data_IF_228791593954
#
_entry.id   IF_228791593954
#
_cell.length_a   1.000
_cell.length_b   1.000
_cell.length_c   1.000
_cell.angle_alpha   90.00
_cell.angle_beta   90.00
_cell.angle_gamma   90.00
#
_symmetry.space_group_name_H-M   'P 1'
#
loop_
_entity.id
_entity.type
_entity.pdbx_description
1 polymer ?
#
# COMPACT_ATOMS: atom_id res chain seq x y z
N UNK A 1 -37.63 -33.05 -57.76
CA UNK A 1 -36.32 -32.32 -57.57
C UNK A 1 -36.68 -31.38 -56.45
N UNK A 2 -36.34 -31.92 -55.49
CA UNK A 2 -36.14 -31.17 -53.98
C UNK A 2 -35.15 -30.30 -53.72
N UNK A 3 -35.41 -29.25 -53.44
CA UNK A 3 -34.53 -28.19 -53.12
C UNK A 3 -34.47 -27.88 -51.93
N UNK A 4 -33.16 -28.47 -51.46
CA UNK A 4 -32.91 -28.26 -50.19
C UNK A 4 -32.08 -26.77 -49.92
N UNK A 5 -32.40 -26.47 -48.73
CA UNK A 5 -32.20 -24.72 -48.64
C UNK A 5 -31.12 -24.96 -47.14
N UNK A 6 -29.88 -24.65 -47.44
CA UNK A 6 -28.76 -24.41 -46.54
C UNK A 6 -29.45 -23.26 -45.54
N UNK A 7 -29.23 -23.41 -44.46
CA UNK A 7 -29.43 -22.34 -43.43
C UNK A 7 -28.15 -21.79 -42.49
N UNK A 8 -27.57 -21.52 -43.69
CA UNK A 8 -26.39 -20.98 -42.70
C UNK A 8 -26.38 -19.87 -41.76
N UNK A 9 -26.62 -20.60 -39.89
CA UNK A 9 -26.28 -19.87 -39.25
C UNK A 9 -24.83 -19.26 -38.86
N UNK A 10 -25.13 -17.67 -38.72
CA UNK A 10 -24.31 -16.99 -38.58
C UNK A 10 -23.98 -17.02 -36.92
N UNK A 11 -23.29 -17.86 -36.46
CA UNK A 11 -22.96 -17.58 -34.95
C UNK A 11 -21.79 -16.10 -34.32
N UNK A 12 -23.12 -15.25 -33.99
CA UNK A 12 -22.35 -13.90 -33.53
C UNK A 12 -21.80 -14.30 -32.41
N UNK A 13 -20.55 -14.30 -32.01
CA UNK A 13 -19.53 -14.36 -31.15
C UNK A 13 -18.93 -13.08 -30.81
N UNK A 14 -19.80 -12.85 -29.57
CA UNK A 14 -19.78 -11.09 -29.18
C UNK A 14 -18.65 -11.14 -28.64
N UNK A 15 -17.83 -10.91 -28.81
CA UNK A 15 -16.21 -10.49 -27.90
C UNK A 15 -16.66 -9.59 -26.92
N UNK A 16 -16.74 -9.72 -25.19
CA UNK A 16 -17.23 -8.89 -24.43
C UNK A 16 -15.75 -8.22 -24.41
N UNK A 17 -15.54 -6.84 -24.65
CA UNK A 17 -14.44 -6.37 -24.27
C UNK A 17 -14.03 -6.49 -22.64
N UNK A 18 -13.03 -6.81 -22.50
CA UNK A 18 -12.77 -6.34 -20.82
C UNK A 18 -13.52 -5.44 -20.32
N UNK A 19 -13.99 -5.28 -18.99
CA UNK A 19 -14.92 -4.58 -18.61
C UNK A 19 -13.55 -3.84 -17.29
N UNK A 20 -13.51 -2.24 -18.12
CA UNK A 20 -12.52 -1.78 -17.20
C UNK A 20 -13.20 -1.23 -16.12
N UNK A 21 -12.41 -1.72 -14.81
CA UNK A 21 -12.55 -1.70 -13.38
C UNK A 21 -12.32 0.09 -13.18
N UNK A 22 -13.25 1.15 -12.45
CA UNK A 22 -13.43 2.19 -11.76
C UNK A 22 -13.27 2.80 -10.06
N UNK A 23 -12.75 4.34 -10.39
CA UNK A 23 -12.58 4.16 -8.80
C UNK A 23 -11.27 4.18 -8.68
N UNK A 24 -11.07 4.68 -7.29
CA UNK A 24 -9.98 5.17 -6.75
C UNK A 24 -10.34 4.61 -4.75
N UNK A 25 -9.21 4.66 -4.20
CA UNK A 25 -9.16 4.82 -2.87
C UNK A 25 -7.55 5.02 -2.28
N UNK A 26 -7.61 6.52 -1.51
CA UNK A 26 -6.60 7.07 -0.84
C UNK A 26 -6.30 6.61 0.68
N UNK A 27 -5.25 5.46 0.75
CA UNK A 27 -4.99 5.22 2.02
C UNK A 27 -4.14 5.35 2.48
N UNK A 28 -4.13 6.32 4.09
CA UNK A 28 -3.43 7.01 4.95
C UNK A 28 -3.00 6.28 5.93
N UNK A 29 -2.02 6.45 6.66
CA UNK A 29 -1.40 5.33 7.06
C UNK A 29 -0.88 6.30 8.40
N UNK A 30 -1.28 5.72 10.20
CA UNK A 30 -0.47 6.85 10.78
C UNK A 30 0.00 5.50 11.71
N UNK A 31 0.58 5.94 12.70
CA UNK A 31 1.07 5.06 13.84
C UNK A 31 0.82 5.74 14.92
N UNK A 32 1.40 6.88 15.56
CA UNK A 32 1.61 7.58 16.93
C UNK A 32 0.78 8.87 17.02
N UNK A 33 0.26 8.88 17.74
CA UNK A 33 -0.36 10.24 18.10
C UNK A 33 -0.42 11.14 18.98
N UNK A 34 0.28 12.53 19.12
CA UNK A 34 0.61 12.67 20.44
C UNK A 34 1.81 12.57 21.03
N UNK A 35 2.83 11.97 20.42
CA UNK A 35 3.89 11.42 20.74
C UNK A 35 5.00 11.85 20.24
N UNK A 36 4.87 13.34 20.56
CA UNK A 36 5.93 14.40 20.25
C UNK A 36 8.06 13.53 20.22
N UNK A 37 8.07 12.23 21.26
CA UNK A 37 9.25 11.82 21.47
C UNK A 37 9.64 10.81 20.23
N UNK A 38 8.73 10.66 19.24
CA UNK A 38 8.57 9.96 18.12
C UNK A 38 8.06 10.29 16.23
N UNK A 39 8.90 11.50 16.26
CA UNK A 39 8.67 13.28 15.73
C UNK A 39 8.48 12.20 14.11
N UNK A 40 9.15 11.19 13.49
CA UNK A 40 9.42 10.43 12.39
C UNK A 40 7.83 9.44 12.09
N UNK A 41 6.96 9.02 13.11
CA UNK A 41 5.97 8.29 13.03
C UNK A 41 4.74 9.14 13.69
N UNK A 42 4.73 10.11 13.84
CA UNK A 42 3.79 10.51 14.83
C UNK A 42 2.85 11.93 14.55
N UNK A 43 1.79 12.24 14.79
CA UNK A 43 1.00 12.67 14.17
C UNK A 43 0.29 13.46 15.63
N UNK A 44 -0.13 15.20 15.88
CA UNK A 44 -0.76 15.83 16.24
C UNK A 44 -2.20 15.53 16.60
N UNK A 45 -2.76 15.08 17.88
CA UNK A 45 -4.31 15.31 17.56
C UNK A 45 -5.10 16.25 16.81
N UNK A 46 -4.68 17.52 17.24
CA UNK A 46 -4.80 18.67 16.06
C UNK A 46 -5.43 18.52 14.93
N UNK A 47 -4.12 17.86 13.73
CA UNK A 47 -3.69 18.15 12.80
C UNK A 47 -4.65 16.70 12.43
N UNK A 48 -5.14 15.51 12.86
CA UNK A 48 -5.74 14.60 12.74
C UNK A 48 -6.94 14.83 12.49
N UNK A 49 -7.50 15.60 13.77
CA UNK A 49 -8.87 16.08 13.70
C UNK A 49 -9.43 16.90 12.27
N UNK A 50 -8.44 17.82 12.06
CA UNK A 50 -8.55 18.76 10.96
C UNK A 50 -8.68 18.09 9.80
N UNK A 51 -7.32 16.61 9.71
CA UNK A 51 -7.69 16.04 8.27
C UNK A 51 -9.63 15.22 8.47
N UNK A 52 -9.79 14.64 9.37
CA UNK A 52 -11.34 14.15 9.14
C UNK A 52 -12.19 15.31 9.29
N UNK A 53 -12.28 16.70 9.76
CA UNK A 53 -12.87 17.50 9.31
C UNK A 53 -12.79 17.63 7.69
N UNK A 54 -11.83 17.84 7.13
CA UNK A 54 -11.99 18.03 5.87
C UNK A 54 -12.07 16.74 4.93
N UNK A 55 -12.04 15.92 5.61
CA UNK A 55 -12.92 14.34 4.70
C UNK A 55 -14.38 14.99 5.15
N UNK A 56 -14.88 15.21 6.03
CA UNK A 56 -16.04 15.29 6.41
C UNK A 56 -17.03 16.94 5.42
N UNK A 57 -16.47 17.52 5.76
CA UNK A 57 -16.66 19.33 5.05
C UNK A 57 -16.97 18.96 3.59
N UNK A 58 -16.12 18.13 3.08
CA UNK A 58 -15.84 17.50 1.51
C UNK A 58 -16.68 16.65 0.98
N UNK A 59 -17.38 15.73 1.88
CA UNK A 59 -18.24 14.79 2.10
C UNK A 59 -17.91 13.65 1.12
N UNK A 60 -16.37 13.34 1.61
CA UNK A 60 -15.84 12.17 0.72
C UNK A 60 -15.88 11.07 1.48
N UNK A 61 -16.39 9.82 0.90
CA UNK A 61 -16.50 8.45 1.56
C UNK A 61 -15.24 7.75 1.94
N UNK A 62 -15.71 7.94 3.30
CA UNK A 62 -14.20 6.78 3.70
C UNK A 62 -15.34 5.04 3.58
N UNK A 63 -14.27 4.22 3.55
CA UNK A 63 -14.29 2.94 3.59
C UNK A 63 -13.39 2.28 4.26
N UNK A 64 -13.45 0.90 4.75
CA UNK A 64 -12.55 0.37 5.37
C UNK A 64 -11.07 -0.47 4.82
N UNK A 65 -9.92 -1.16 4.77
CA UNK A 65 -9.48 -1.86 3.78
C UNK A 65 -9.61 -2.65 3.56
N UNK A 66 -10.68 -3.42 4.35
CA UNK A 66 -11.43 -5.01 3.94
C UNK A 66 -12.12 -4.60 3.02
N UNK A 67 -13.14 -3.62 3.07
CA UNK A 67 -13.65 -3.24 1.69
C UNK A 67 -13.10 -3.02 0.46
N UNK A 68 -11.91 -2.67 0.50
CA UNK A 68 -10.79 -1.90 -0.65
C UNK A 68 -10.46 -3.07 -0.92
N UNK A 69 -10.01 -4.43 -0.13
CA UNK A 69 -9.39 -5.66 -0.50
C UNK A 69 -10.90 -6.74 -1.25
N UNK A 70 -11.95 -6.59 -0.58
CA UNK A 70 -12.62 -7.41 -1.12
C UNK A 70 -13.22 -6.86 -2.47
N UNK A 71 -13.44 -5.73 -3.02
CA UNK A 71 -13.99 -5.33 -3.96
C UNK A 71 -12.65 -5.66 -5.24
N UNK A 72 -11.31 -5.44 -4.55
CA UNK A 72 -10.47 -5.60 -5.57
C UNK A 72 -10.20 -7.28 -5.69
N UNK A 73 -10.71 -8.17 -4.59
CA UNK A 73 -10.95 -9.79 -4.97
C UNK A 73 -11.95 -9.62 -5.68
N UNK A 74 -12.79 -9.37 -5.77
CA UNK A 74 -14.34 -9.37 -6.30
C UNK A 74 -14.39 -8.50 -7.86
N UNK A 75 -13.22 -8.24 -8.32
CA UNK A 75 -13.32 -7.35 -9.37
C UNK A 75 -14.52 -6.68 -9.30
N UNK A 76 -14.51 -5.47 -8.31
CA UNK A 76 -15.77 -4.69 -8.27
C UNK A 76 -15.31 -3.43 -8.08
N UNK A 77 -15.68 -2.18 -9.05
CA UNK A 77 -15.58 -0.94 -9.24
C UNK A 77 -15.54 -0.52 -7.33
N UNK A 78 -14.20 0.28 -7.31
CA UNK A 78 -14.04 1.03 -5.98
C UNK A 78 -14.86 2.61 -6.42
N UNK A 79 -15.50 2.86 -5.27
CA UNK A 79 -16.20 4.39 -5.48
C UNK A 79 -14.93 5.44 -5.89
N UNK A 80 -15.81 6.54 -6.87
CA UNK A 80 -15.20 7.17 -7.51
C UNK A 80 -13.60 7.80 -6.87
N UNK A 81 -14.23 8.32 -5.56
CA UNK A 81 -13.25 9.15 -4.81
C UNK A 81 -13.14 8.37 -3.46
N UNK A 82 -12.29 7.45 -2.52
CA UNK A 82 -12.82 6.55 -1.43
C UNK A 82 -11.57 7.58 -0.52
N UNK A 83 -11.93 7.38 0.81
CA UNK A 83 -10.61 7.44 1.42
C UNK A 83 -10.79 6.02 2.92
N UNK A 84 -9.45 5.90 2.89
CA UNK A 84 -9.47 4.50 4.03
C UNK A 84 -8.45 5.29 5.34
N UNK A 85 -8.55 5.16 6.44
CA UNK A 85 -7.91 5.52 7.41
C UNK A 85 -7.18 3.72 7.87
N UNK A 86 -5.60 3.65 7.86
CA UNK A 86 -5.22 2.34 8.75
C UNK A 86 -4.21 2.95 9.94
N UNK A 87 -3.30 2.29 11.12
CA UNK A 87 -2.75 2.66 12.22
C UNK A 87 -1.98 1.22 11.98
N UNK A 88 -0.53 1.61 12.35
CA UNK A 88 0.77 0.38 12.50
C UNK A 88 0.61 -0.01 14.03
N UNK A 89 1.48 -1.03 13.93
CA UNK A 89 2.08 -1.12 14.95
C UNK A 89 0.95 -1.28 16.43
N UNK A 90 -0.18 -0.99 16.91
CA UNK A 90 -0.98 -1.11 17.63
C UNK A 90 -0.16 -0.28 18.90
N UNK A 91 0.25 1.07 18.86
CA UNK A 91 0.96 1.96 19.62
C UNK A 91 -0.49 2.23 20.76
N UNK A 92 0.01 2.32 21.85
CA UNK A 92 -0.89 3.06 22.93
C UNK A 92 -1.85 4.02 22.87
N UNK A 93 -1.09 5.07 22.45
CA UNK A 93 -1.38 6.76 21.97
C UNK A 93 -2.47 6.26 20.43
N UNK A 94 -2.61 5.39 19.85
CA UNK A 94 -3.93 5.22 19.26
C UNK A 94 -5.18 4.86 19.58
N UNK A 95 -5.67 3.78 20.81
CA UNK A 95 -5.89 4.39 21.87
C UNK A 95 -6.63 5.08 22.42
N UNK A 96 -5.43 5.72 23.28
CA UNK A 96 -5.62 6.62 23.75
C UNK A 96 -6.11 8.08 23.50
N UNK A 97 -5.43 8.37 21.90
CA UNK A 97 -5.38 9.69 21.69
C UNK A 97 -6.36 9.47 20.41
N UNK A 98 -6.06 8.58 19.22
CA UNK A 98 -6.57 8.51 17.99
C UNK A 98 -7.90 7.79 17.82
N UNK A 99 -8.40 6.89 18.56
CA UNK A 99 -9.33 6.34 18.48
C UNK A 99 -10.62 7.03 19.15
N UNK A 100 -10.40 8.01 20.42
CA UNK A 100 -11.68 9.00 20.82
C UNK A 100 -12.02 9.89 19.33
N UNK A 101 -11.01 10.27 18.86
CA UNK A 101 -11.12 11.14 17.85
C UNK A 101 -11.88 10.38 16.69
N UNK A 102 -11.44 9.65 16.07
CA UNK A 102 -12.39 8.82 14.93
C UNK A 102 -13.43 8.13 15.46
N UNK A 103 -14.13 7.68 17.21
CA UNK A 103 -15.22 7.74 17.11
C UNK A 103 -16.16 8.81 17.37
N UNK A 104 -15.81 10.18 16.71
CA UNK A 104 -16.63 11.21 16.95
C UNK A 104 -17.09 11.31 15.15
N UNK A 105 -16.55 11.02 14.10
CA UNK A 105 -16.65 10.72 12.97
C UNK A 105 -17.53 9.68 12.63
N UNK A 106 -17.11 8.20 13.38
CA UNK A 106 -18.34 7.21 12.89
C UNK A 106 -16.78 6.81 11.80
N UNK A 107 -15.87 7.00 11.08
CA UNK A 107 -15.21 6.61 10.19
C UNK A 107 -14.59 4.86 10.66
N UNK A 108 -14.75 3.90 9.37
CA UNK A 108 -13.82 2.98 10.15
C UNK A 108 -12.28 3.00 9.85
N UNK A 109 -12.15 2.32 10.57
CA UNK A 109 -10.27 2.20 10.68
C UNK A 109 -9.52 1.21 10.79
N UNK A 110 -8.62 0.68 10.28
CA UNK A 110 -7.67 -0.29 9.76
C UNK A 110 -6.78 -0.70 10.96
N UNK A 111 -6.45 -1.48 12.15
CA UNK A 111 -5.79 -1.70 13.06
C UNK A 111 -4.42 -2.78 12.43
N UNK A 112 -3.36 -2.41 11.97
CA UNK A 112 -2.58 -3.89 11.99
C UNK A 112 -0.99 -4.10 12.96
N UNK A 113 -1.34 -5.02 13.49
CA UNK A 113 -0.88 -5.28 14.98
C UNK A 113 0.37 -6.74 14.84
N UNK A 114 1.32 -5.74 15.40
CA UNK A 114 2.63 -6.77 15.49
C UNK A 114 2.64 -7.54 16.97
N UNK A 115 1.69 -8.58 16.74
CA UNK A 115 1.65 -9.57 17.74
C UNK A 115 2.43 -9.54 19.35
N UNK A 116 3.83 -9.98 18.96
CA UNK A 116 4.51 -10.06 20.07
C UNK A 116 4.76 -8.66 21.75
N UNK A 117 4.57 -7.58 20.66
CA UNK A 117 5.03 -6.34 21.11
C UNK A 117 3.35 -6.27 22.37
N UNK A 118 2.53 -6.88 21.71
CA UNK A 118 0.84 -6.44 22.93
C UNK A 118 0.98 -7.12 23.86
N UNK A 119 0.60 -6.10 24.93
CA UNK A 119 0.90 -6.18 26.30
C UNK A 119 2.09 -5.75 26.64
N UNK A 120 3.00 -5.21 26.03
CA UNK A 120 3.99 -4.79 26.62
C UNK A 120 4.03 -3.34 26.58
N UNK A 121 4.89 -2.54 27.13
CA UNK A 121 5.03 -1.43 27.55
C UNK A 121 4.94 -0.24 26.43
N UNK A 122 4.19 0.48 26.21
CA UNK A 122 3.57 1.89 25.00
C UNK A 122 2.81 0.91 23.60
N UNK A 123 2.33 -0.42 24.16
CA UNK A 123 1.38 -0.74 23.19
C UNK A 123 -0.08 -1.65 23.64
N UNK A 124 -0.72 -1.84 23.06
CA UNK A 124 -2.37 -1.94 23.54
C UNK A 124 -1.76 -3.42 24.21
N UNK A 125 -3.19 -3.79 25.19
CA UNK A 125 -3.12 -4.67 25.44
C UNK A 125 -3.93 -5.72 24.75
N UNK A 126 -4.31 -7.11 24.73
CA UNK A 126 -5.26 -7.96 23.91
C UNK A 126 -6.99 -7.39 24.63
N UNK A 127 -6.97 -7.38 25.82
CA UNK A 127 -8.65 -6.95 26.21
C UNK A 127 -8.89 -5.75 25.75
N UNK A 128 -7.84 -4.51 25.30
CA UNK A 128 -8.17 -3.20 24.13
C UNK A 128 -8.15 -3.80 22.95
N UNK A 129 -7.31 -4.46 22.46
CA UNK A 129 -8.14 -5.31 20.81
C UNK A 129 -8.95 -5.42 20.77
N UNK A 130 -9.95 -6.52 21.46
CA UNK A 130 -10.78 -7.18 21.43
C UNK A 130 -11.77 -6.03 21.74
N UNK A 131 -11.83 -5.03 22.84
CA UNK A 131 -12.61 -4.33 22.46
C UNK A 131 -13.04 -3.13 21.24
N UNK A 132 -11.79 -2.70 20.87
CA UNK A 132 -11.59 -2.30 19.12
C UNK A 132 -12.44 -3.07 18.47
N UNK A 133 -12.16 -4.17 18.39
CA UNK A 133 -12.54 -4.90 17.27
C UNK A 133 -14.33 -5.07 17.52
N UNK A 134 -14.65 -5.27 19.04
CA UNK A 134 -16.26 -5.19 19.11
C UNK A 134 -16.77 -3.75 18.44
N UNK A 135 -16.21 -2.69 19.14
CA UNK A 135 -16.13 -1.43 18.21
C UNK A 135 -16.36 -1.45 16.71
N UNK A 136 -15.63 -2.30 15.76
CA UNK A 136 -15.91 -2.40 14.37
C UNK A 136 -14.33 -2.14 13.41
N UNK A 137 -13.95 -1.77 14.96
CA UNK A 137 -12.26 -1.58 14.23
C UNK A 137 -11.69 -3.12 13.66
N UNK A 138 -11.27 -2.66 12.46
CA UNK A 138 -10.56 -4.05 11.77
C UNK A 138 -9.38 -4.37 11.79
N UNK A 139 -8.81 -5.70 12.04
CA UNK A 139 -7.81 -5.79 12.92
C UNK A 139 -6.87 -6.73 11.72
N UNK A 140 -5.81 -6.17 11.38
CA UNK A 140 -4.67 -6.43 10.37
C UNK A 140 -3.80 -7.38 10.72
N UNK A 141 -3.01 -8.00 10.08
CA UNK A 141 -1.87 -8.81 10.45
C UNK A 141 -0.86 -7.81 10.01
N UNK A 142 0.74 -7.48 11.13
CA UNK A 142 1.55 -7.03 11.19
C UNK A 142 3.11 -7.50 11.49
N UNK A 143 3.10 -9.20 11.33
CA UNK A 143 3.41 -10.23 11.83
C UNK A 143 3.73 -10.24 13.47
N UNK A 144 4.23 -11.08 13.54
CA UNK A 144 4.78 -11.52 15.54
C UNK A 144 5.60 -10.26 15.81
N UNK A 145 6.82 -10.27 15.13
CA UNK A 145 8.13 -10.03 15.60
C UNK A 145 8.35 -8.67 15.30
N UNK A 146 7.81 -7.83 14.14
CA UNK A 146 8.12 -6.76 13.59
C UNK A 146 9.25 -7.06 12.31
N UNK A 147 9.71 -8.22 12.33
CA UNK A 147 11.00 -8.46 11.55
C UNK A 147 11.28 -7.48 10.19
N UNK A 148 12.53 -7.17 9.53
CA UNK A 148 12.71 -6.78 8.05
C UNK A 148 12.43 -8.55 7.32
N UNK A 149 11.30 -8.40 6.82
CA UNK A 149 11.03 -9.68 5.75
C UNK A 149 12.16 -10.06 5.50
N UNK A 150 12.44 -8.95 4.30
CA UNK A 150 13.74 -9.06 2.84
C UNK A 150 14.86 -9.55 3.29
N UNK A 151 15.23 -9.21 4.64
CA UNK A 151 16.85 -9.62 4.91
C UNK A 151 16.80 -10.88 5.08
N UNK A 152 18.13 -12.09 4.44
CA UNK A 152 18.72 -13.01 4.89
C UNK A 152 19.21 -12.89 6.35
N UNK A 153 19.33 -13.44 7.49
CA UNK A 153 20.24 -13.17 8.63
C UNK A 153 21.44 -14.43 8.00
N UNK A 154 22.38 -13.79 8.80
CA UNK A 154 23.75 -14.46 9.02
C UNK A 154 24.08 -15.68 8.65
N UNK A 155 24.47 -16.51 7.67
CA UNK A 155 24.24 -17.82 7.61
C UNK A 155 23.28 -18.55 6.95
N UNK A 156 21.72 -18.03 7.00
CA UNK A 156 20.90 -18.01 6.56
C UNK A 156 20.50 -18.37 5.14
N UNK A 157 19.79 -20.02 5.03
CA UNK A 157 19.57 -20.65 3.74
C UNK A 157 18.47 -19.91 3.29
N UNK A 158 18.22 -20.06 1.63
CA UNK A 158 16.76 -19.42 1.61
C UNK A 158 15.38 -20.27 2.05
N UNK A 159 15.85 -21.69 2.37
CA UNK A 159 14.80 -22.71 2.71
C UNK A 159 14.27 -21.78 4.21
N UNK A 160 15.47 -21.64 4.70
CA UNK A 160 15.20 -21.56 5.94
C UNK A 160 14.66 -20.02 6.16
N UNK A 161 14.78 -19.17 5.73
CA UNK A 161 14.50 -17.29 5.27
C UNK A 161 13.09 -18.09 5.42
N UNK A 162 12.49 -18.54 4.18
CA UNK A 162 11.30 -18.66 4.02
C UNK A 162 10.67 -19.46 4.98
N UNK A 163 10.94 -20.08 5.77
CA UNK A 163 10.37 -21.32 6.78
C UNK A 163 10.40 -19.77 8.21
N UNK A 164 11.33 -19.10 8.09
CA UNK A 164 11.52 -18.27 9.44
C UNK A 164 10.17 -17.23 9.11
N UNK A 165 9.94 -16.28 8.11
CA UNK A 165 9.00 -15.95 7.57
C UNK A 165 7.52 -16.12 7.79
N UNK A 166 7.29 -17.26 7.62
CA UNK A 166 6.13 -18.40 7.63
C UNK A 166 6.01 -18.48 9.14
N UNK A 167 7.22 -19.23 9.72
CA UNK A 167 6.60 -19.41 11.31
C UNK A 167 5.96 -17.79 12.05
N UNK A 168 6.94 -16.59 11.54
CA UNK A 168 6.43 -15.69 12.48
C UNK A 168 5.17 -15.14 11.80
N UNK A 169 4.38 -15.38 10.61
CA UNK A 169 3.19 -14.58 10.17
C UNK A 169 2.30 -15.93 10.85
N UNK A 170 2.11 -17.14 10.82
CA UNK A 170 1.48 -18.03 11.66
C UNK A 170 1.18 -17.97 12.54
N UNK A 171 2.59 -17.39 13.89
CA UNK A 171 2.53 -17.52 14.82
C UNK A 171 2.03 -16.42 15.67
N UNK A 172 1.75 -15.23 14.20
CA UNK A 172 0.54 -13.65 14.72
C UNK A 172 -0.84 -14.32 14.35
N UNK A 173 -0.94 -15.03 13.64
CA UNK A 173 -2.15 -15.50 12.78
C UNK A 173 -3.00 -16.75 14.36
N UNK A 174 -1.93 -17.33 15.08
CA UNK A 174 -2.62 -18.36 16.13
C UNK A 174 -2.86 -17.43 17.14
N UNK A 175 -1.95 -16.31 17.81
CA UNK A 175 -2.36 -15.71 18.70
C UNK A 175 -3.25 -14.53 18.36
N UNK A 176 -3.73 -13.90 17.15
CA UNK A 176 -4.89 -13.82 16.87
C UNK A 176 -5.71 -14.30 17.32
N UNK A 177 -6.12 -15.68 16.60
CA UNK A 177 -7.22 -16.52 17.08
C UNK A 177 -7.31 -16.98 18.31
N UNK A 178 -6.17 -17.08 18.86
CA UNK A 178 -6.21 -17.38 20.66
C UNK A 178 -7.43 -16.37 21.74
N UNK A 179 -7.16 -15.25 21.25
CA UNK A 179 -6.83 -14.00 21.84
C UNK A 179 -8.58 -13.09 21.64
N UNK A 180 -8.46 -13.28 19.89
CA UNK A 180 -9.63 -12.66 19.73
C UNK A 180 -10.86 -13.34 19.07
N UNK A 181 -10.61 -14.55 18.65
CA UNK A 181 -11.26 -16.02 18.00
C UNK A 181 -11.80 -15.63 16.50
N UNK A 182 -10.63 -15.04 16.28
CA UNK A 182 -10.35 -14.96 14.27
C UNK A 182 -9.39 -14.73 13.98
N UNK A 183 -8.91 -15.04 12.54
CA UNK A 183 -7.62 -14.64 12.01
C UNK A 183 -7.67 -13.83 10.63
N UNK A 184 -6.82 -12.49 11.01
CA UNK A 184 -6.96 -11.58 9.99
C UNK A 184 -6.70 -11.94 8.63
N UNK A 185 -7.94 -10.96 8.10
CA UNK A 185 -7.72 -11.53 6.64
C UNK A 185 -6.46 -10.01 5.56
N UNK A 186 -6.27 -9.57 6.05
CA UNK A 186 -5.20 -8.17 5.84
C UNK A 186 -4.21 -8.48 6.27
N UNK A 187 -2.91 -7.87 5.60
CA UNK A 187 -0.90 -7.84 6.14
C UNK A 187 -0.92 -6.75 5.48
N UNK A 188 -0.27 -6.28 6.42
CA UNK A 188 1.16 -5.06 6.41
C UNK A 188 2.35 -5.66 6.50
N UNK A 189 3.00 -5.11 5.51
CA UNK A 189 4.54 -5.08 5.41
C UNK A 189 5.34 -4.76 6.67
N UNK A 190 5.74 -5.11 7.33
CA UNK A 190 6.93 -4.45 8.32
C UNK A 190 7.82 -3.30 7.84
N UNK A 191 7.80 -2.00 7.95
CA UNK A 191 8.65 -0.97 7.35
C UNK A 191 8.02 -0.46 5.68
N UNK A 192 6.85 -1.56 5.42
CA UNK A 192 6.11 -1.45 4.20
C UNK A 192 7.64 -1.99 3.20
N UNK A 193 8.49 -3.15 3.61
CA UNK A 193 9.31 -3.62 2.73
C UNK A 193 8.71 -5.04 2.10
N UNK A 194 8.81 -5.14 1.15
CA UNK A 194 8.55 -6.36 0.49
C UNK A 194 9.43 -7.08 -0.61
N UNK A 195 9.54 -8.43 -1.05
CA UNK A 195 10.57 -9.14 -1.79
C UNK A 195 9.17 -9.67 -2.55
N UNK A 196 9.29 -10.53 -3.68
CA UNK A 196 8.50 -11.04 -4.78
C UNK A 196 8.29 -12.68 -3.90
N UNK A 197 9.64 -13.04 -3.03
CA UNK A 197 9.35 -14.02 -1.88
C UNK A 197 8.28 -13.83 -0.97
N UNK A 198 8.31 -12.50 -0.01
CA UNK A 198 7.86 -12.47 0.77
C UNK A 198 6.13 -12.02 0.02
N UNK A 199 6.07 -11.81 -0.61
CA UNK A 199 4.85 -11.38 -1.64
C UNK A 199 3.81 -13.35 -1.46
N UNK A 200 4.76 -14.15 -1.99
CA UNK A 200 4.38 -15.42 -2.86
C UNK A 200 3.75 -16.40 -0.94
N UNK A 201 4.78 -16.06 -0.29
CA UNK A 201 4.78 -16.14 1.42
C UNK A 201 2.69 -15.57 1.95
N UNK A 202 3.24 -14.01 1.50
CA UNK A 202 1.48 -13.55 2.44
C UNK A 202 0.62 -14.25 1.05
N UNK A 203 0.60 -14.63 0.30
CA UNK A 203 -0.24 -14.70 -0.92
C UNK A 203 -0.95 -16.47 -0.56
N UNK A 204 0.20 -17.19 0.07
CA UNK A 204 -0.03 -18.94 0.63
C UNK A 204 -0.91 -18.55 1.86
N UNK A 205 -0.80 -17.94 2.87
CA UNK A 205 -1.71 -17.98 4.16
C UNK A 205 -2.99 -17.40 3.77
N UNK A 206 -3.16 -16.94 2.38
CA UNK A 206 -4.50 -16.20 2.05
C UNK A 206 -4.96 -15.43 2.62
N UNK A 207 -4.09 -14.15 2.63
CA UNK A 207 -4.93 -12.49 2.64
C UNK A 207 -5.28 -12.41 1.58
N UNK A 208 -6.33 -11.56 1.70
CA UNK A 208 -7.31 -10.49 1.01
C UNK A 208 -6.41 -9.98 0.22
N UNK A 209 -5.76 -9.30 0.36
CA UNK A 209 -4.83 -8.21 0.34
C UNK A 209 -3.63 -7.70 1.24
N UNK A 210 -2.28 -7.23 0.75
CA UNK A 210 -1.59 -6.55 1.49
C UNK A 210 -0.96 -5.51 1.24
N UNK A 211 -0.44 -4.64 2.21
CA UNK A 211 -0.39 -3.47 2.10
C UNK A 211 1.37 -2.79 2.49
N UNK A 212 1.58 -2.19 1.44
CA UNK A 212 3.09 -1.39 1.49
C UNK A 212 3.18 -0.29 2.00
N UNK A 213 4.64 0.71 1.75
CA UNK A 213 4.29 2.02 2.36
C UNK A 213 4.85 2.76 1.04
N UNK A 214 4.94 2.03 -0.15
CA UNK A 214 4.90 3.01 -0.80
C UNK A 214 3.86 3.89 -1.04
N UNK A 215 4.13 5.68 -1.25
CA UNK A 215 2.87 6.45 -1.87
C UNK A 215 2.47 6.13 -2.97
N UNK A 216 1.11 6.09 -2.98
CA UNK A 216 0.02 5.93 -4.34
C UNK A 216 -1.43 5.94 -3.92
N UNK A 217 -2.13 5.66 -5.19
CA UNK A 217 -3.60 5.70 -5.16
C UNK A 217 -3.77 4.92 -5.41
N UNK A 218 -4.92 3.66 -4.84
CA UNK A 218 -4.84 2.18 -4.44
C UNK A 218 -6.43 2.20 -6.19
N UNK A 219 -6.07 1.42 -7.46
CA UNK A 219 -6.51 1.25 -8.36
C UNK A 219 -7.05 0.28 -8.56
N UNK A 220 -8.11 -0.08 -8.99
CA UNK A 220 -8.74 -1.87 -9.56
C UNK A 220 -7.25 -2.68 -10.23
N UNK A 221 -7.20 -2.12 -10.77
CA UNK A 221 -5.79 -2.87 -11.81
C UNK A 221 -4.48 -3.00 -10.93
N UNK A 222 -4.16 -2.13 -9.64
CA UNK A 222 -3.57 -2.68 -9.04
C UNK A 222 -3.33 -3.93 -8.14
N UNK A 223 -1.56 -4.56 -8.17
CA UNK A 223 -1.97 -5.82 -7.34
C UNK A 223 -2.04 -5.81 -5.83
N UNK A 224 -3.46 -6.26 -6.06
CA UNK A 224 -3.63 -6.63 -4.35
C UNK A 224 -2.82 -6.60 -3.17
N UNK A 225 -1.47 -7.30 -3.67
CA UNK A 225 -0.81 -8.09 -2.44
C UNK A 225 0.52 -6.84 -2.27
N UNK A 226 0.74 -5.46 -3.11
CA UNK A 226 1.57 -4.44 -2.88
C UNK A 226 0.86 -3.25 -2.66
N UNK A 227 -0.56 -3.38 -2.40
CA UNK A 227 -1.17 -1.76 -2.25
C UNK A 227 -0.54 -0.88 -1.36
N UNK A 228 -0.28 0.65 -2.12
CA UNK A 228 0.22 1.64 -1.69
C UNK A 228 -0.60 2.65 -0.57
N UNK A 229 0.31 2.97 0.31
CA UNK A 229 -0.68 3.89 1.49
C UNK A 229 0.44 4.96 1.52
N UNK A 230 -0.11 6.47 1.61
CA UNK A 230 0.34 7.59 2.16
C UNK A 230 0.48 7.80 3.62
N UNK A 231 2.09 8.05 3.78
CA UNK A 231 2.43 8.24 5.24
C UNK A 231 2.25 9.54 5.94
N UNK A 232 1.16 9.34 7.14
CA UNK A 232 1.06 10.63 7.68
C UNK A 232 1.91 10.63 9.21
N UNK A 233 3.11 10.85 9.17
CA UNK A 233 4.04 11.23 10.28
C UNK A 233 5.13 12.01 9.53
N UNK A 234 5.54 12.87 10.84
CA UNK A 234 6.87 13.75 10.80
C UNK A 234 6.51 15.05 9.94
N UNK A 235 7.67 15.13 8.78
CA UNK A 235 7.33 16.32 7.61
C UNK A 235 6.13 16.07 6.70
N UNK A 236 5.58 14.72 6.90
CA UNK A 236 4.06 14.58 6.14
C UNK A 236 2.79 14.66 7.10
N UNK A 237 2.93 14.75 8.39
CA UNK A 237 1.63 15.44 9.45
C UNK A 237 1.20 16.56 9.07
N UNK A 238 0.90 17.18 8.10
CA UNK A 238 0.16 18.17 8.05
C UNK A 238 -1.34 18.90 7.21
N UNK A 239 -2.03 19.16 7.13
CA UNK A 239 -3.01 19.07 6.73
C UNK A 239 -2.75 19.20 4.63
N UNK A 240 -1.94 20.35 4.92
CA UNK A 240 -1.42 20.58 3.54
C UNK A 240 -1.21 19.26 2.49
N UNK A 241 0.39 18.83 3.29
CA UNK A 241 -0.10 17.26 3.08
C UNK A 241 -1.21 16.36 2.55
N UNK A 242 -1.94 16.30 3.74
CA UNK A 242 -2.60 15.03 3.54
C UNK A 242 -3.96 15.72 2.43
N UNK A 243 -4.18 17.24 2.20
CA UNK A 243 -5.00 17.64 1.14
C UNK A 243 -4.18 17.55 -0.28
N UNK A 244 -3.06 17.38 -0.32
CA UNK A 244 -2.77 17.23 -1.46
C UNK A 244 -2.42 15.50 -1.94
N UNK A 245 -1.88 15.08 -1.55
CA UNK A 245 -2.03 13.16 -1.36
C UNK A 245 -4.12 12.57 -1.36
N UNK A 246 -4.46 13.71 -0.83
CA UNK A 246 -6.22 13.48 -0.97
C UNK A 246 -6.70 13.83 -2.59
N UNK A 247 -5.93 14.60 -3.50
CA UNK A 247 -6.41 15.21 -4.03
C UNK A 247 -5.78 14.58 -5.52
N UNK A 248 -4.52 13.10 -5.54
CA UNK A 248 -4.04 12.41 -6.43
C UNK A 248 -5.23 11.38 -6.77
N UNK A 249 -4.66 11.05 -8.39
CA UNK A 249 -5.22 10.23 -8.61
C UNK A 249 -4.59 8.73 -9.17
N UNK A 250 -4.60 8.04 -9.51
CA UNK A 250 -4.11 6.62 -9.93
C UNK A 250 -2.86 7.02 -11.30
N UNK A 251 -1.90 6.96 -11.53
CA UNK A 251 -1.06 6.37 -12.56
C UNK A 251 -1.29 5.65 -12.62
N UNK A 252 -1.92 4.78 -13.87
CA UNK A 252 -2.28 3.30 -13.84
C UNK A 252 -0.53 2.90 -14.03
N UNK A 253 -0.04 1.87 -13.48
CA UNK A 253 1.05 1.16 -14.45
C UNK A 253 0.33 -0.43 -14.15
N UNK A 254 0.35 -1.45 -15.02
CA UNK A 254 -0.01 -2.40 -15.02
C UNK A 254 0.95 -3.46 -15.02
N UNK A 255 2.32 -2.83 -15.50
CA UNK A 255 3.06 -3.66 -15.49
C UNK A 255 4.62 -2.94 -14.56
N UNK A 256 5.48 -3.28 -13.76
CA UNK A 256 6.39 -2.85 -13.20
C UNK A 256 7.81 -4.16 -13.21
N UNK A 257 8.90 -3.87 -13.62
CA UNK A 257 9.80 -4.62 -14.20
C UNK A 257 11.20 -4.05 -13.59
N UNK A 258 11.85 -4.74 -12.58
CA UNK A 258 11.54 -5.73 -11.83
C UNK A 258 10.25 -5.10 -10.74
N UNK A 259 9.79 -6.87 -10.82
CA UNK A 259 8.61 -6.62 -10.25
C UNK A 259 9.33 -6.23 -8.07
N UNK A 260 10.51 -7.32 -8.17
CA UNK A 260 10.92 -7.34 -6.80
C UNK A 260 12.16 -6.10 -6.15
N UNK A 261 11.61 -5.37 -5.29
CA UNK A 261 11.87 -4.44 -5.42
C UNK A 261 13.29 -3.81 -4.25
N UNK A 262 13.83 -5.38 -4.08
CA UNK A 262 15.29 -5.68 -3.07
C UNK A 262 16.36 -5.15 -5.02
N UNK A 263 16.98 -4.67 -4.45
CA UNK A 263 17.94 -3.48 -5.41
C UNK A 263 19.25 -4.84 -5.74
N UNK A 264 19.51 -5.24 -6.94
CA UNK A 264 20.86 -5.70 -7.46
C UNK A 264 21.70 -4.96 -7.98
N UNK A 265 21.52 -4.29 -8.88
CA UNK A 265 21.99 -3.11 -9.30
C UNK A 265 22.12 -1.88 -9.23
N UNK A 266 22.85 -0.86 -8.74
CA UNK A 266 22.43 0.37 -8.06
C UNK A 266 23.38 1.09 -8.80
N UNK A 267 22.79 2.67 -9.64
CA UNK A 267 21.15 2.95 -9.42
C UNK A 267 20.30 1.60 -10.61
N UNK A 268 19.18 1.15 -9.61
CA UNK A 268 18.03 0.17 -10.17
C UNK A 268 17.29 0.72 -11.72
N UNK A 269 17.32 -0.20 -12.42
CA UNK A 269 16.76 0.22 -13.57
C UNK A 269 15.05 -0.46 -13.11
N UNK A 270 14.09 0.50 -13.77
CA UNK A 270 12.53 0.18 -13.44
C UNK A 270 11.82 0.20 -15.31
N UNK A 271 11.63 -0.72 -15.54
CA UNK A 271 10.44 -0.55 -16.93
C UNK A 271 9.26 -0.67 -16.28
N UNK A 272 8.37 0.26 -16.76
CA UNK A 272 7.14 0.29 -16.80
C UNK A 272 5.91 0.27 -17.91
N UNK A 273 5.01 -0.82 -17.92
CA UNK A 273 3.94 -0.72 -18.96
C UNK A 273 2.60 0.22 -18.45
N UNK A 274 2.44 1.37 -18.75
CA UNK A 274 1.07 2.89 -18.40
C UNK A 274 0.31 2.37 -19.58
N UNK A 275 -0.85 2.28 -18.53
CA UNK A 275 -1.75 2.41 -19.24
C UNK A 275 -2.66 3.89 -20.07
N UNK A 276 -3.08 3.33 -21.45
CA UNK A 276 -3.71 4.46 -21.80
C UNK A 276 -2.91 4.86 -23.14
N UNK A 277 -3.03 6.27 -23.44
CA UNK A 277 -2.56 6.97 -24.55
C UNK A 277 -0.56 6.62 -24.26
N UNK A 278 -0.38 6.73 -25.04
CA UNK A 278 1.06 7.42 -24.96
C UNK A 278 1.35 8.33 -24.10
N UNK A 279 2.26 8.86 -23.41
CA UNK A 279 2.49 9.93 -22.89
C UNK A 279 3.75 10.34 -23.27
N UNK A 280 4.04 11.91 -23.18
CA UNK A 280 5.84 12.62 -23.98
C UNK A 280 6.26 12.20 -22.41
N UNK A 281 7.65 11.64 -22.64
CA UNK A 281 8.54 11.19 -21.07
C UNK A 281 8.45 12.49 -20.09
N UNK A 282 8.69 13.73 -21.30
CA UNK A 282 9.26 15.03 -20.66
C UNK A 282 8.18 15.74 -19.66
N UNK A 283 6.84 14.92 -19.94
CA UNK A 283 5.70 15.46 -18.89
C UNK A 283 5.79 15.08 -17.84
N UNK A 284 6.82 13.76 -17.48
CA UNK A 284 6.94 13.47 -15.70
C UNK A 284 7.50 14.20 -15.33
N UNK A 285 7.15 13.74 -14.13
CA UNK A 285 7.99 14.76 -12.86
C UNK A 285 8.72 13.38 -12.10
N UNK A 286 9.87 13.42 -11.90
CA UNK A 286 10.57 12.03 -11.05
C UNK A 286 11.03 12.65 -10.35
N UNK A 287 11.19 11.89 -8.80
CA UNK A 287 11.31 12.22 -7.98
C UNK A 287 11.89 10.97 -7.12
N UNK A 288 13.45 10.97 -6.64
CA UNK A 288 14.06 10.20 -5.61
C UNK A 288 14.66 10.95 -4.38
N UNK A 289 14.35 9.97 -3.29
CA UNK A 289 15.02 10.30 -1.99
C UNK A 289 15.71 11.72 -1.69
N UNK A 290 16.15 12.76 -0.92
CA UNK A 290 17.06 13.61 -1.27
C UNK A 290 17.52 13.87 -2.32
N UNK A 291 18.93 14.63 -2.53
CA UNK A 291 19.24 15.70 -3.93
C UNK A 291 19.17 14.73 -5.51
N UNK A 292 18.92 13.73 -5.26
CA UNK A 292 19.29 12.43 -6.51
C UNK A 292 17.95 12.85 -7.53
N UNK A 293 18.36 12.70 -8.74
CA UNK A 293 17.18 13.21 -9.59
C UNK A 293 16.67 11.79 -10.37
N UNK A 294 16.05 11.15 -11.13
CA UNK A 294 15.59 10.45 -11.83
C UNK A 294 15.44 10.38 -13.01
N UNK A 295 15.26 10.16 -14.49
CA UNK A 295 14.90 10.38 -15.75
C UNK A 295 14.21 9.26 -16.12
N UNK A 296 12.63 9.97 -16.93
CA UNK A 296 11.78 8.60 -17.74
C UNK A 296 12.30 8.98 -19.39
N UNK A 297 12.48 7.98 -19.46
CA UNK A 297 12.17 7.71 -21.14
C UNK A 297 11.48 6.57 -21.58
N UNK A 298 11.29 6.78 -23.57
CA UNK A 298 10.40 5.82 -24.11
C UNK A 298 11.47 4.74 -24.12
N UNK A 299 11.11 3.64 -23.13
CA UNK A 299 11.88 2.35 -23.38
C UNK A 299 12.04 1.94 -24.92
N UNK A 300 10.66 1.52 -25.66
CA UNK A 300 10.66 1.13 -26.91
C UNK A 300 9.74 1.63 -27.84
N UNK A 301 10.25 1.98 -29.10
CA UNK A 301 9.50 2.98 -29.89
C UNK A 301 8.44 2.27 -30.77
N UNK A 302 8.29 0.34 -30.57
CA UNK A 302 7.43 -0.03 -30.97
C UNK A 302 6.30 -0.35 -30.02
N UNK A 303 6.26 -0.04 -28.84
CA UNK A 303 5.66 -0.56 -27.42
C UNK A 303 5.25 0.75 -27.14
N UNK A 304 3.88 1.70 -26.96
CA UNK A 304 3.61 2.46 -26.69
C UNK A 304 2.88 2.63 -25.59
N UNK A 305 3.17 3.42 -24.25
CA UNK A 305 3.17 3.14 -22.98
C UNK A 305 4.41 2.68 -22.23
N UNK A 306 5.17 2.19 -22.60
CA UNK A 306 6.46 1.57 -21.96
C UNK A 306 7.53 2.76 -21.61
N UNK A 307 7.95 2.88 -20.20
CA UNK A 307 8.84 3.39 -19.94
C UNK A 307 9.75 2.96 -19.33
N UNK A 308 11.74 3.51 -19.73
CA UNK A 308 12.42 3.32 -18.38
C UNK A 308 12.80 4.11 -17.46
N UNK A 309 12.94 4.03 -16.43
CA UNK A 309 13.36 5.16 -15.36
C UNK A 309 14.17 4.39 -14.60
N UNK A 310 15.28 5.81 -14.29
CA UNK A 310 16.55 5.81 -13.86
C UNK A 310 17.20 6.75 -12.82
N UNK A 311 18.14 6.36 -11.76
CA UNK A 311 18.17 7.89 -11.15
C UNK A 311 19.65 8.16 -11.37
N UNK A 312 20.21 9.54 -11.38
CA UNK A 312 21.49 10.16 -11.78
C UNK A 312 22.09 9.48 -11.36
N UNK A 313 22.21 8.95 -9.96
CA UNK A 313 23.07 8.51 -9.17
C UNK A 313 22.81 7.38 -8.17
N UNK A 314 23.58 6.19 -7.65
CA UNK A 314 23.21 5.13 -6.73
C UNK A 314 22.71 5.99 -5.57
N UNK A 315 21.28 5.17 -5.33
CA UNK A 315 20.56 5.14 -4.24
C UNK A 315 20.97 4.87 -3.15
N UNK A 316 21.15 5.75 -1.97
CA UNK A 316 21.37 5.67 -0.42
C UNK A 316 20.28 5.10 0.89
N UNK A 317 20.62 5.16 1.07
CA UNK A 317 19.59 4.73 2.27
C UNK A 317 18.80 2.89 2.27
N UNK A 318 18.67 2.99 3.10
CA UNK A 318 17.66 1.44 2.96
C UNK A 318 16.63 1.03 2.18
N UNK A 319 15.83 2.28 2.57
CA UNK A 319 14.41 2.32 1.60
C UNK A 319 13.93 3.51 0.47
N UNK A 320 14.37 3.52 -0.98
CA UNK A 320 14.49 4.46 -1.68
C UNK A 320 12.87 3.90 -2.66
N UNK A 321 12.69 5.43 -2.89
CA UNK A 321 11.46 5.34 -3.96
C UNK A 321 11.52 5.98 -5.31
N UNK A 322 11.25 5.44 -6.65
CA UNK A 322 11.20 6.20 -7.75
C UNK A 322 9.62 6.40 -7.39
N UNK A 323 9.27 7.95 -7.44
CA UNK A 323 8.32 8.70 -7.69
C UNK A 323 7.82 9.29 -9.01
N UNK A 324 6.61 8.87 -9.81
CA UNK A 324 6.30 9.82 -10.50
C UNK A 324 5.07 10.59 -10.72
N UNK A 325 4.83 11.42 -11.27
CA UNK A 325 4.06 12.09 -11.33
C UNK A 325 3.73 13.13 -12.77
N UNK A 326 2.50 13.03 -12.91
CA UNK A 326 1.89 13.81 -14.07
C UNK A 326 1.21 14.43 -13.92
N UNK A 327 0.45 15.65 -14.68
CA UNK A 327 -0.23 16.38 -14.30
C UNK A 327 -1.56 15.68 -15.27
N UNK A 328 -3.40 15.60 -14.80
CA UNK A 328 -3.91 15.11 -15.41
C UNK A 328 -4.70 15.84 -16.64
N UNK A 329 -5.17 16.13 -17.29
CA UNK A 329 -5.66 16.67 -18.46
C UNK A 329 -6.83 17.58 -18.14
N UNK A 330 -7.65 17.07 -16.76
CA UNK A 330 -8.55 17.93 -16.61
C UNK A 330 -8.26 18.57 -15.18
N UNK A 331 -7.13 18.95 -14.54
CA UNK A 331 -6.57 19.27 -13.32
C UNK A 331 -6.15 18.03 -12.58
N UNK A 332 -5.57 18.77 -11.35
CA UNK A 332 -5.10 17.50 -10.80
C UNK A 332 -3.72 17.19 -10.93
N UNK A 333 -3.22 15.86 -10.04
CA UNK A 333 -1.95 15.07 -10.53
C UNK A 333 -2.23 13.43 -10.14
N UNK A 334 -1.67 12.90 -11.38
CA UNK A 334 -1.76 11.34 -10.87
C UNK A 334 -0.26 10.97 -10.45
N UNK A 335 -0.70 9.65 -9.62
CA UNK A 335 0.74 9.57 -8.88
C UNK A 335 1.46 8.00 -8.62
N UNK A 336 2.23 7.92 -9.13
CA UNK A 336 2.77 6.07 -9.01
C UNK A 336 4.02 6.49 -8.28
N UNK A 337 4.52 5.22 -7.66
CA UNK A 337 5.58 5.02 -6.32
C UNK A 337 6.14 3.45 -6.42
N UNK A 338 7.31 3.77 -7.20
CA UNK A 338 7.88 1.76 -6.71
C UNK A 338 9.07 2.05 -5.79
N UNK A 339 9.09 1.32 -4.83
CA UNK A 339 9.62 1.29 -4.03
C UNK A 339 10.87 0.34 -4.43
N UNK A 340 12.53 0.64 -3.67
CA UNK A 340 13.89 0.23 -3.92
C UNK A 340 14.18 0.05 -2.40
N UNK A 341 14.52 -1.45 -2.01
CA UNK A 341 14.43 -1.65 -0.86
C UNK A 341 16.90 -2.39 -1.35
N UNK A 342 17.22 -1.73 -0.44
CA UNK A 342 18.85 -2.07 -0.29
C UNK A 342 18.88 -2.41 1.03
N UNK A 343 18.89 -3.89 0.66
CA UNK A 343 18.63 -4.65 2.06
C UNK A 343 20.40 -4.55 2.37
N UNK A 344 21.35 -4.23 1.97
CA UNK A 344 22.98 -4.58 2.35
C UNK A 344 22.86 -2.80 2.96
N UNK A 345 22.45 -2.27 3.03
CA UNK A 345 22.43 -1.28 3.76
C UNK A 345 21.98 -1.23 5.60
N UNK A 346 22.76 -0.96 6.11
CA UNK A 346 22.59 -0.99 7.70
C UNK A 346 21.29 0.29 7.69
N UNK A 347 20.33 -0.41 8.80
CA UNK A 347 19.01 0.34 9.49
C UNK A 347 19.86 1.32 10.15
N UNK A 348 19.07 2.78 9.93
CA UNK A 348 19.51 3.82 10.44
C UNK A 348 18.72 3.71 11.78
N UNK A 349 19.63 4.31 13.20
CA UNK A 349 19.03 4.16 14.39
C UNK A 349 17.41 4.95 15.02
N UNK A 350 17.24 5.96 13.86
CA UNK A 350 16.28 6.79 14.05
C UNK A 350 15.42 6.56 12.66
N UNK A 351 15.14 5.45 12.33
CA UNK A 351 13.75 4.76 11.31
C UNK A 351 13.11 3.86 12.09
#
# INVERSE_FOLDING_TARGET
MLKLLFLIGLILTTVLAPQAYSGQANAFIYHRFDETRYPSTNISAEIFTRQLDYIKEQNIKVISLGEVATRLATEEDLPDHAVSFCVDDAFRSFYDVGMPIIRRYGYPVTLFVNTDAVGTSGYLSWAELKELATEGVEIGNHTANHAYLVELQPGETSRQWEKRIQDDIEKAQQQFNQHLGFRPTLFAYPFGEYSSGVVEIVKKFGFKAAFAQQSGVIHPEHNRYILPRFPMGGPFATLKSFKTKLAMQPLVVTEADPFDPVIQDNPPVLHLQISGKQIDPRRFNCFVQGENRCWVEADDANKPGRYRVIAEKPLTGRRNKYTLTLQAGQGGWLWYSHLWVNAKNPIRKDE
#
